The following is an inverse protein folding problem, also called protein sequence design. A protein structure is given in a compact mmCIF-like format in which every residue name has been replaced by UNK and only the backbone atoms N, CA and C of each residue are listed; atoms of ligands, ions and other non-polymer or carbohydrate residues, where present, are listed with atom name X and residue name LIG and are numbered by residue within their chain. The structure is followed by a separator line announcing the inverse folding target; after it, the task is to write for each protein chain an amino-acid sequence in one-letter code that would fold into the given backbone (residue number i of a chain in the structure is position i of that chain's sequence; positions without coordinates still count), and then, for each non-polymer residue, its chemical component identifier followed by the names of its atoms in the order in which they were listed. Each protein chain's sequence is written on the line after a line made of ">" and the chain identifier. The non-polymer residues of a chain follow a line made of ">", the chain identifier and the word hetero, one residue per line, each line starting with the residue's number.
data_IF_962660079424
#
_entry.id   IF_962660079424
#
_cell.length_a   1.000
_cell.length_b   1.000
_cell.length_c   1.000
_cell.angle_alpha   90.00
_cell.angle_beta   90.00
_cell.angle_gamma   90.00
#
_symmetry.space_group_name_H-M   'P 1'
#
loop_
_entity.id
_entity.type
_entity.pdbx_description
1 polymer ?
#
# COMPACT_ATOMS: atom_id res chain seq x y z
N UNK A 1 36.91 -1.70 32.88
CA UNK A 1 36.83 -1.70 31.01
C UNK A 1 35.88 -2.86 30.46
N UNK A 2 34.95 -3.16 29.70
CA UNK A 2 34.50 -4.00 28.82
C UNK A 2 35.74 -4.80 28.27
N UNK A 3 35.70 -6.21 28.93
CA UNK A 3 36.64 -6.96 28.15
C UNK A 3 36.49 -7.06 27.07
N UNK A 4 36.99 -7.68 26.30
CA UNK A 4 37.92 -7.90 24.86
C UNK A 4 36.45 -8.84 24.06
N UNK A 5 35.50 -8.68 23.43
CA UNK A 5 34.33 -9.51 22.87
C UNK A 5 35.44 -11.10 22.58
N UNK A 6 34.74 -11.90 22.53
CA UNK A 6 35.61 -13.47 22.00
C UNK A 6 35.08 -13.54 20.69
N UNK A 7 35.99 -14.20 20.04
CA UNK A 7 36.08 -14.55 18.48
C UNK A 7 34.59 -14.88 18.25
N UNK A 8 33.89 -15.91 19.24
CA UNK A 8 32.08 -16.41 18.47
C UNK A 8 31.52 -15.66 19.33
N UNK A 9 31.67 -14.39 20.17
CA UNK A 9 30.93 -12.90 20.37
C UNK A 9 31.02 -11.78 19.13
N UNK A 10 32.57 -12.01 18.58
CA UNK A 10 32.05 -11.33 17.26
C UNK A 10 31.31 -11.15 16.17
N UNK A 11 31.50 -13.26 15.85
CA UNK A 11 30.52 -13.57 15.25
C UNK A 11 29.42 -12.99 15.41
N UNK A 12 28.51 -13.02 16.05
CA UNK A 12 27.20 -12.40 16.56
C UNK A 12 27.15 -11.08 16.68
N UNK A 13 28.33 -10.62 16.50
CA UNK A 13 27.93 -8.71 16.18
C UNK A 13 27.74 -8.44 14.94
N UNK A 14 28.73 -9.35 13.93
CA UNK A 14 28.78 -9.03 12.85
C UNK A 14 27.67 -9.25 12.10
N UNK A 15 26.77 -10.80 12.90
CA UNK A 15 25.18 -10.98 12.29
C UNK A 15 24.57 -9.88 12.42
N UNK A 16 24.32 -9.09 13.95
CA UNK A 16 23.43 -8.52 14.55
C UNK A 16 23.83 -7.31 13.04
N UNK A 17 24.93 -6.63 13.02
CA UNK A 17 25.47 -5.57 12.40
C UNK A 17 24.44 -5.81 11.07
N UNK A 18 24.90 -6.65 10.14
CA UNK A 18 23.90 -7.53 8.81
C UNK A 18 22.06 -7.29 9.27
N UNK A 19 21.78 -7.57 10.26
CA UNK A 19 20.79 -7.53 10.60
C UNK A 19 20.19 -6.04 10.90
N UNK A 20 21.02 -5.61 11.33
CA UNK A 20 20.73 -3.77 11.53
C UNK A 20 20.62 -2.91 10.23
N UNK A 21 21.24 -3.28 9.52
CA UNK A 21 20.97 -2.71 8.08
C UNK A 21 20.29 -3.18 7.52
N UNK A 22 19.76 -4.59 6.99
CA UNK A 22 18.65 -4.92 6.92
C UNK A 22 17.20 -4.02 6.85
N UNK A 23 17.11 -3.90 8.51
CA UNK A 23 16.20 -3.08 9.73
C UNK A 23 16.27 -1.52 8.64
N UNK A 24 17.29 -0.83 8.93
CA UNK A 24 17.69 0.68 8.45
C UNK A 24 17.29 0.76 6.91
N UNK A 25 17.07 -0.32 5.73
CA UNK A 25 17.16 -0.10 4.76
C UNK A 25 15.76 0.10 4.35
N UNK A 26 14.71 -1.23 5.40
CA UNK A 26 13.46 -1.61 4.92
C UNK A 26 12.77 0.48 5.87
N UNK A 27 13.03 0.75 7.19
CA UNK A 27 12.94 1.78 8.10
C UNK A 27 13.09 3.04 7.16
N UNK A 28 13.85 3.11 5.87
CA UNK A 28 14.37 4.26 5.18
C UNK A 28 12.88 4.94 3.73
N UNK A 29 12.80 3.00 2.84
CA UNK A 29 11.62 3.12 2.65
C UNK A 29 10.40 3.70 3.01
N UNK A 30 9.98 2.90 4.51
CA UNK A 30 8.72 3.58 4.62
C UNK A 30 8.90 4.87 5.07
N UNK A 31 10.04 5.31 6.08
CA UNK A 31 10.05 6.96 5.89
C UNK A 31 9.74 7.37 4.80
N UNK A 32 10.25 7.01 3.76
CA UNK A 32 10.15 7.94 2.28
C UNK A 32 8.85 8.13 2.17
N UNK A 33 8.08 6.26 1.96
CA UNK A 33 6.80 6.38 1.76
C UNK A 33 5.66 6.98 2.74
N UNK A 34 6.05 7.28 3.78
CA UNK A 34 5.27 8.08 4.90
C UNK A 34 5.78 9.84 4.35
N UNK A 35 6.55 10.00 4.25
CA UNK A 35 6.93 11.44 3.64
C UNK A 35 6.15 11.76 2.75
N UNK A 36 5.85 10.83 1.75
CA UNK A 36 5.41 10.76 0.11
C UNK A 36 3.43 10.91 0.62
N UNK A 37 3.32 10.15 1.62
CA UNK A 37 1.97 10.49 2.11
C UNK A 37 1.52 11.53 3.09
N UNK A 38 2.49 12.04 4.02
CA UNK A 38 2.29 13.42 4.55
C UNK A 38 2.72 14.64 3.55
N UNK A 39 2.97 14.61 2.87
CA UNK A 39 3.32 15.67 1.67
C UNK A 39 2.65 15.47 0.64
N UNK A 40 1.39 14.55 0.52
CA UNK A 40 0.58 14.89 -0.41
C UNK A 40 -0.45 15.41 1.05
N UNK A 41 -0.68 16.75 0.15
CA UNK A 41 -2.11 17.00 0.96
C UNK A 41 -2.98 16.30 1.21
N UNK A 42 -3.49 15.60 2.19
CA UNK A 42 -4.18 14.76 3.09
C UNK A 42 -5.38 15.79 3.35
N UNK A 43 -6.27 16.08 1.75
CA UNK A 43 -7.61 16.95 2.34
C UNK A 43 -8.12 16.02 3.65
N UNK A 44 -8.76 16.97 4.24
CA UNK A 44 -9.13 16.68 5.76
C UNK A 44 -10.63 16.30 5.58
N UNK A 45 -11.05 15.02 5.03
CA UNK A 45 -12.15 14.07 4.65
C UNK A 45 -11.97 13.01 5.33
N UNK A 46 -13.37 12.28 5.17
CA UNK A 46 -12.97 10.94 6.12
C UNK A 46 -12.42 9.95 5.00
N UNK A 47 -11.89 8.41 5.57
CA UNK A 47 -11.27 7.63 4.84
C UNK A 47 -12.02 7.47 3.25
N UNK A 48 -13.21 7.76 3.06
CA UNK A 48 -13.57 7.97 2.16
C UNK A 48 -13.32 8.82 0.89
N UNK A 49 -12.63 9.92 1.49
CA UNK A 49 -12.09 11.50 0.83
C UNK A 49 -10.99 11.16 0.37
N UNK A 50 -10.07 10.55 1.43
CA UNK A 50 -9.18 9.88 1.01
C UNK A 50 -8.30 9.14 -0.37
N UNK A 51 -9.99 7.73 -0.46
CA UNK A 51 -9.88 6.94 -1.52
C UNK A 51 -10.30 7.88 -2.62
N UNK A 52 -11.27 8.25 -2.77
CA UNK A 52 -12.17 9.72 -3.98
C UNK A 52 -10.65 10.25 -4.25
N UNK A 53 -9.75 10.62 -3.88
CA UNK A 53 -8.30 11.36 -4.43
C UNK A 53 -7.65 10.45 -4.54
N UNK A 54 -7.30 9.20 -4.30
CA UNK A 54 -6.43 8.49 -4.56
C UNK A 54 -7.21 7.65 -5.54
N UNK A 55 -8.47 7.37 -6.35
CA UNK A 55 -9.22 7.27 -7.23
C UNK A 55 -8.69 8.53 -8.53
N UNK A 56 -8.69 9.78 -8.29
CA UNK A 56 -8.63 10.96 -9.09
C UNK A 56 -7.46 10.56 -9.83
N UNK A 57 -6.27 10.20 -8.80
CA UNK A 57 -4.79 10.44 -8.47
C UNK A 57 -4.71 8.86 -10.11
N UNK A 58 -4.99 7.86 -9.33
CA UNK A 58 -4.98 6.65 -10.24
C UNK A 58 -5.21 7.13 -11.78
N UNK A 59 -7.13 7.81 -11.96
CA UNK A 59 -7.71 8.25 -13.12
C UNK A 59 -6.55 8.96 -14.03
N UNK A 60 -5.90 10.01 -13.48
CA UNK A 60 -4.81 10.74 -13.89
C UNK A 60 -3.22 10.23 -14.83
N UNK A 61 -3.18 8.95 -13.97
CA UNK A 61 -2.06 7.95 -14.07
C UNK A 61 -2.31 7.16 -15.34
N UNK A 62 -3.57 6.63 -15.43
CA UNK A 62 -4.06 5.37 -16.11
C UNK A 62 -5.26 5.52 -16.78
N UNK A 63 -5.24 6.64 -18.05
CA UNK A 63 -6.51 6.99 -18.41
C UNK A 63 -6.78 5.81 -19.28
N UNK A 64 -6.48 4.80 -19.63
CA UNK A 64 -6.35 3.81 -20.79
C UNK A 64 -7.06 2.23 -20.16
N UNK A 65 -6.88 2.66 -18.33
CA UNK A 65 -7.18 1.39 -17.59
C UNK A 65 -8.57 2.09 -17.07
N UNK A 66 -8.83 3.73 -16.75
CA UNK A 66 -10.19 4.16 -16.72
C UNK A 66 -11.07 3.97 -17.45
N UNK A 67 -10.53 4.32 -18.88
CA UNK A 67 -11.42 4.02 -19.86
C UNK A 67 -12.35 2.60 -20.27
N UNK A 68 -10.96 1.57 -20.02
CA UNK A 68 -11.89 0.57 -20.06
C UNK A 68 -12.57 -0.07 -18.79
N UNK A 69 -12.27 0.47 -17.92
CA UNK A 69 -13.26 -0.39 -16.97
C UNK A 69 -14.53 0.73 -17.15
N UNK A 70 -14.90 1.94 -17.33
CA UNK A 70 -15.99 2.53 -17.61
C UNK A 70 -16.44 1.94 -19.07
N UNK A 71 -15.49 1.65 -19.79
CA UNK A 71 -16.51 1.20 -21.22
C UNK A 71 -16.59 -0.73 -20.66
N UNK A 72 -16.62 -0.99 -20.07
CA UNK A 72 -17.33 -2.28 -19.49
C UNK A 72 -18.41 -1.99 -18.53
N UNK A 73 -17.90 -0.90 -18.20
CA UNK A 73 -19.64 -0.96 -16.99
C UNK A 73 -20.72 -0.65 -18.31
N UNK A 74 -20.23 0.48 -19.25
CA UNK A 74 -21.27 0.66 -20.28
C UNK A 74 -21.57 -0.02 -20.78
N UNK A 75 -21.47 -1.11 -21.47
CA UNK A 75 -21.56 -2.77 -22.31
C UNK A 75 -22.44 -3.32 -21.13
N UNK A 76 -22.34 -3.83 -19.83
CA UNK A 76 -22.83 -4.54 -18.58
C UNK A 76 -23.94 -3.91 -18.45
N UNK A 77 -24.29 -2.35 -18.46
CA UNK A 77 -25.58 -1.92 -18.29
C UNK A 77 -25.97 -2.31 -15.88
N UNK A 78 -26.64 -0.97 -15.90
CA UNK A 78 -26.95 -0.99 -14.74
C UNK A 78 -27.31 -2.23 -14.29
N UNK A 79 -28.48 -3.24 -14.34
CA UNK A 79 -28.88 -4.41 -13.82
C UNK A 79 -28.34 -5.07 -13.73
N UNK A 80 -27.14 -5.38 -14.75
CA UNK A 80 -25.95 -6.69 -14.57
C UNK A 80 -25.30 -6.41 -13.39
N UNK A 81 -24.82 -4.95 -13.32
CA UNK A 81 -23.83 -4.31 -12.22
C UNK A 81 -24.54 -4.97 -11.20
N UNK A 82 -25.66 -4.36 -10.68
CA UNK A 82 -26.31 -4.33 -9.37
C UNK A 82 -26.06 -5.89 -9.17
N UNK A 83 -26.30 -7.54 -9.83
CA UNK A 83 -26.97 -8.15 -10.09
C UNK A 83 -25.07 -9.02 -9.44
N UNK A 84 -24.22 -8.12 -10.16
CA UNK A 84 -23.01 -9.52 -9.96
C UNK A 84 -22.06 -8.34 -8.25
N UNK A 85 -22.84 -7.27 -7.79
CA UNK A 85 -22.25 -6.79 -7.07
C UNK A 85 -22.88 -7.54 -5.72
N UNK A 86 -23.99 -7.98 -5.98
CA UNK A 86 -24.40 -9.02 -4.57
C UNK A 86 -23.75 -10.11 -4.47
N UNK A 87 -22.92 -10.37 -5.60
CA UNK A 87 -22.45 -11.96 -5.76
C UNK A 87 -20.88 -11.59 -5.43
N UNK A 88 -19.91 -10.56 -5.68
CA UNK A 88 -18.91 -10.22 -5.03
C UNK A 88 -18.48 -9.32 -4.30
N UNK A 89 -19.77 -8.27 -3.53
CA UNK A 89 -19.45 -7.98 -2.17
C UNK A 89 -19.28 -9.30 -0.86
N UNK A 90 -19.79 -10.42 -0.68
CA UNK A 90 -19.32 -11.00 0.43
C UNK A 90 -18.06 -11.35 0.21
N UNK A 91 -17.34 -12.11 -1.31
CA UNK A 91 -16.10 -12.28 -1.58
C UNK A 91 -14.91 -11.26 -1.50
N UNK A 92 -15.10 -9.97 -1.88
CA UNK A 92 -14.19 -8.61 -1.06
C UNK A 92 -14.40 -8.48 0.36
N UNK A 93 -15.80 -8.70 1.26
CA UNK A 93 -15.81 -8.65 2.61
C UNK A 93 -14.74 -9.81 3.38
N UNK A 94 -14.44 -10.88 2.82
CA UNK A 94 -13.71 -11.96 3.38
C UNK A 94 -12.13 -11.41 3.01
N UNK A 95 -11.91 -11.00 1.69
CA UNK A 95 -10.33 -10.27 1.48
C UNK A 95 -9.95 -9.62 2.98
N UNK A 96 -11.27 -8.34 3.47
CA UNK A 96 -10.70 -7.59 4.17
C UNK A 96 -10.59 -7.79 5.59
N UNK A 97 -10.25 -9.27 5.51
CA UNK A 97 -10.06 -9.93 6.97
C UNK A 97 -9.01 -10.51 7.40
#
# INVERSE_FOLDING_TARGET
>A
MLPAPTAQQQRILDRIALQRERLRTRRAARAQAQALADSQPAAAGGTEDSLALRAAGFAREHPMAVAAIAGVAVVAGPRRLIRWAGILLPMLLRLRR
#
